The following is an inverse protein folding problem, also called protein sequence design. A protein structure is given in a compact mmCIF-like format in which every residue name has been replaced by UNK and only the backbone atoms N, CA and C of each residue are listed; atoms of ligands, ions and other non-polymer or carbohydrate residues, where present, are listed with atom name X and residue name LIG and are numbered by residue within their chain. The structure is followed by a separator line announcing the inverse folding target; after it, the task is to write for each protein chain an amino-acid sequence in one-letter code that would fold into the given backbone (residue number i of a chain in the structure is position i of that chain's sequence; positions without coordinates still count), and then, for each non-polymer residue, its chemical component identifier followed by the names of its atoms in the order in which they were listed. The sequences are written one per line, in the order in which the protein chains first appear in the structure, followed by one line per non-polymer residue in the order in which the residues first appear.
data_IF_827572123004
#
_entry.id   IF_827572123004
#
_cell.length_a   1.000
_cell.length_b   1.000
_cell.length_c   1.000
_cell.angle_alpha   90.00
_cell.angle_beta   90.00
_cell.angle_gamma   90.00
#
_symmetry.space_group_name_H-M   'P 1'
#
loop_
_entity.id
_entity.type
_entity.pdbx_description
1 polymer ?
#
# COMPACT_ATOMS: atom_id res chain seq x y z
N UNK A 1 -3.46 15.80 -1.64
CA UNK A 1 -2.60 14.25 -1.85
C UNK A 1 -2.89 13.30 -1.79
N UNK A 2 -3.18 12.66 -2.63
CA UNK A 2 -3.51 10.98 -2.19
C UNK A 2 -2.19 10.40 -1.84
N UNK A 3 -2.17 9.35 -1.08
CA UNK A 3 -0.83 8.40 -1.34
C UNK A 3 -0.59 7.67 -2.80
N UNK A 4 -1.62 7.01 -2.85
CA UNK A 4 -1.65 6.35 -4.05
C UNK A 4 -1.01 6.83 -5.51
N UNK A 5 -1.22 7.83 -5.82
CA UNK A 5 -0.99 9.48 -6.80
C UNK A 5 0.88 9.52 -6.74
N UNK A 6 0.93 9.80 -4.82
CA UNK A 6 2.33 10.16 -4.61
C UNK A 6 3.22 8.81 -4.81
N UNK A 7 2.74 7.76 -4.69
CA UNK A 7 3.38 6.23 -5.21
C UNK A 7 3.51 5.76 -6.30
N UNK A 8 2.60 6.42 -7.60
CA UNK A 8 2.93 6.52 -9.21
C UNK A 8 3.68 7.93 -9.77
N UNK A 9 4.05 8.62 -8.73
CA UNK A 9 5.24 9.99 -9.19
C UNK A 9 6.27 9.43 -8.90
N UNK A 10 6.27 8.00 -7.79
CA UNK A 10 7.73 7.62 -7.56
C UNK A 10 7.99 8.68 -6.63
N UNK A 11 7.10 9.22 -5.44
CA UNK A 11 7.44 10.34 -4.25
C UNK A 11 7.68 9.65 -3.25
N UNK A 12 7.94 7.95 -2.80
CA UNK A 12 7.90 7.04 -2.19
C UNK A 12 7.99 7.85 -0.49
N UNK A 13 8.63 8.32 0.23
CA UNK A 13 8.87 9.48 0.97
C UNK A 13 7.90 10.08 1.53
N UNK A 14 6.40 10.97 0.11
CA UNK A 14 6.23 11.89 0.71
C UNK A 14 4.97 10.80 0.92
N UNK A 15 4.35 9.73 0.04
CA UNK A 15 3.16 8.58 0.42
C UNK A 15 3.76 8.72 1.54
N UNK A 16 4.67 7.76 2.36
CA UNK A 16 5.00 7.29 3.25
C UNK A 16 4.66 8.02 4.69
N UNK A 17 5.07 8.95 4.26
CA UNK A 17 4.46 10.44 5.66
C UNK A 17 3.20 10.39 5.53
N UNK A 18 2.36 10.25 4.88
CA UNK A 18 0.36 10.53 4.70
C UNK A 18 0.31 8.65 5.40
N UNK A 19 0.39 7.45 4.62
CA UNK A 19 0.00 6.16 5.11
C UNK A 19 0.76 6.12 6.59
N UNK A 20 1.43 6.22 7.12
CA UNK A 20 2.56 6.30 8.59
C UNK A 20 0.83 6.88 9.79
N UNK A 21 0.13 7.80 9.36
CA UNK A 21 -0.70 8.63 9.72
C UNK A 21 -2.08 7.85 9.97
N UNK A 22 -2.39 7.06 9.14
CA UNK A 22 -3.63 6.11 9.43
C UNK A 22 -3.27 4.58 9.44
N UNK A 23 -4.12 3.77 10.23
CA UNK A 23 -3.99 2.85 10.95
C UNK A 23 -4.88 1.66 10.13
N UNK A 24 -5.61 2.45 8.97
CA UNK A 24 -6.16 1.36 8.51
C UNK A 24 -5.94 0.22 7.23
N UNK A 25 -6.41 -0.62 6.87
CA UNK A 25 -5.96 -1.65 6.25
C UNK A 25 -4.92 -1.18 4.86
N UNK A 26 -5.80 -0.62 4.21
CA UNK A 26 -5.53 0.05 2.73
C UNK A 26 -4.26 0.92 3.00
N UNK A 27 -4.26 1.75 4.41
CA UNK A 27 -2.85 2.35 4.39
C UNK A 27 -2.00 1.60 5.10
N UNK A 28 -2.11 0.25 5.50
CA UNK A 28 -1.06 -0.81 5.84
C UNK A 28 -0.72 -1.59 4.55
N UNK A 29 -1.88 -1.64 3.56
CA UNK A 29 -1.19 -2.20 2.21
C UNK A 29 -0.26 -1.52 1.41
N UNK A 30 -0.56 -0.01 1.31
CA UNK A 30 0.40 1.04 1.40
C UNK A 30 1.72 0.98 1.42
N UNK A 31 1.66 1.07 2.99
CA UNK A 31 3.03 1.04 3.65
C UNK A 31 3.88 -0.18 3.29
N UNK A 32 3.34 -1.59 3.05
CA UNK A 32 3.38 -2.93 2.66
C UNK A 32 4.61 -2.13 1.43
N UNK A 33 3.20 -1.80 0.29
CA UNK A 33 4.17 -1.68 -0.87
C UNK A 33 5.25 -0.72 -1.14
N UNK A 34 5.41 0.34 -0.24
CA UNK A 34 6.59 1.19 -0.15
C UNK A 34 8.04 0.21 -0.06
N UNK A 35 7.74 -0.38 1.32
CA UNK A 35 8.70 -0.76 1.90
C UNK A 35 9.26 -2.02 0.91
N UNK A 36 8.56 -2.35 -0.35
CA UNK A 36 8.73 -3.32 -1.53
C UNK A 36 10.12 -2.41 -2.14
N UNK A 37 9.50 -1.54 -2.40
CA UNK A 37 10.22 -0.42 -3.91
C UNK A 37 11.07 -0.11 -2.54
N UNK A 38 11.31 -0.02 -1.68
CA UNK A 38 12.95 0.68 -0.66
C UNK A 38 13.72 -0.55 -0.38
N UNK A 39 13.09 -2.14 -0.73
CA UNK A 39 14.08 -3.08 -0.61
C UNK A 39 13.77 -3.63 1.01
N UNK A 40 13.25 -3.10 1.89
CA UNK A 40 13.34 -3.20 2.84
C UNK A 40 11.74 -4.73 3.45
N UNK A 41 11.67 -5.43 2.64
CA UNK A 41 11.39 -6.88 2.80
C UNK A 41 10.73 -7.60 3.47
N UNK A 42 11.54 -7.09 5.13
CA UNK A 42 11.00 -7.62 6.16
C UNK A 42 10.00 -7.03 6.94
N UNK A 43 10.17 -5.63 6.68
CA UNK A 43 8.81 -4.96 7.17
C UNK A 43 7.71 -4.84 6.05
N UNK A 44 7.90 -4.64 4.60
CA UNK A 44 6.99 -4.88 3.81
C UNK A 44 6.10 -6.57 4.33
N UNK A 45 6.53 -7.23 4.49
CA UNK A 45 5.57 -8.19 5.10
C UNK A 45 4.92 -8.23 5.78
N UNK A 46 5.46 -7.33 6.97
CA UNK A 46 4.66 -6.76 7.89
C UNK A 46 3.87 -6.23 8.39
N UNK A 47 3.72 -5.39 7.13
CA UNK A 47 2.72 -4.03 6.64
C UNK A 47 1.59 -5.11 5.51
N UNK A 48 1.80 -6.24 4.98
CA UNK A 48 0.79 -6.78 3.93
C UNK A 48 0.60 -7.45 5.19
N UNK A 49 0.91 -7.87 5.94
CA UNK A 49 0.00 -9.27 6.99
C UNK A 49 -0.68 -8.22 8.14
N UNK A 50 -0.14 -7.15 8.11
CA UNK A 50 -1.21 -6.10 9.43
C UNK A 50 -2.34 -5.47 8.64
N UNK A 51 -2.07 -5.46 6.87
CA UNK A 51 -3.50 -5.61 6.08
C UNK A 51 -4.42 -6.40 5.69
N UNK A 52 -3.70 -7.64 6.37
CA UNK A 52 -4.81 -9.23 5.97
C UNK A 52 -4.23 -9.60 4.89
N UNK A 53 -3.15 -9.28 3.59
CA UNK A 53 -2.68 -9.93 2.58
C UNK A 53 -1.06 -10.63 2.65
N UNK A 54 -1.32 -11.69 2.05
CA UNK A 54 0.00 -12.04 1.65
C UNK A 54 0.90 -11.35 1.02
N UNK A 55 2.10 -11.18 0.94
CA UNK A 55 2.55 -10.79 0.22
C UNK A 55 3.04 -10.80 -1.35
N UNK A 56 2.83 -9.85 -2.47
CA UNK A 56 2.31 -9.76 -3.74
C UNK A 56 3.31 -10.72 -4.83
N UNK A 57 3.16 -11.43 -5.10
CA UNK A 57 3.75 -12.41 -6.35
C UNK A 57 3.93 -11.49 -7.53
N UNK A 58 4.07 -10.07 -7.42
CA UNK A 58 3.53 -9.50 -8.52
C UNK A 58 4.85 -8.13 -8.59
N UNK A 59 4.54 -7.86 -9.70
CA UNK A 59 5.49 -5.87 -9.81
C UNK A 59 4.57 -4.79 -8.50
N UNK A 60 5.35 -3.91 -8.63
CA UNK A 60 4.93 -2.74 -7.83
C UNK A 60 3.85 -2.07 -8.51
N UNK A 61 4.06 -1.88 -9.78
CA UNK A 61 2.98 -1.39 -10.18
C UNK A 61 1.63 -1.99 -10.34
N UNK A 62 1.45 -4.10 -10.56
CA UNK A 62 0.55 -4.61 -10.85
C UNK A 62 -0.33 -4.00 -9.28
N UNK A 63 0.83 -4.41 -8.45
CA UNK A 63 0.14 -3.87 -6.67
C UNK A 63 -0.59 -2.72 -6.56
N UNK A 64 0.24 -1.67 -7.01
CA UNK A 64 -0.86 -0.19 -7.35
C UNK A 64 -1.73 -0.47 -7.93
N UNK A 65 -1.89 -1.22 -9.09
CA UNK A 65 -3.59 -0.94 -9.68
C UNK A 65 -4.46 -2.21 -9.31
N UNK A 66 -4.01 -2.97 -8.43
CA UNK A 66 -4.99 -3.77 -7.76
C UNK A 66 -5.29 -2.98 -6.62
N UNK A 67 -4.45 -2.40 -5.82
CA UNK A 67 -4.66 -1.23 -4.98
C UNK A 67 -5.84 -0.29 -5.07
N UNK A 68 -5.28 0.27 -6.70
CA UNK A 68 -6.35 1.32 -6.71
C UNK A 68 -8.05 0.86 -7.18
N UNK A 69 -8.04 -0.34 -7.78
CA UNK A 69 -9.38 -1.11 -8.08
C UNK A 69 -9.80 -1.76 -6.67
N UNK A 70 -9.24 -2.02 -5.54
CA UNK A 70 -9.70 -2.30 -4.19
C UNK A 70 -10.66 -0.64 -3.28
N UNK A 71 -9.97 0.58 -3.91
CA UNK A 71 -10.16 1.97 -3.41
C UNK A 71 -11.08 2.18 -4.05
N UNK A 72 -11.36 1.65 -5.37
CA UNK A 72 -12.82 2.63 -6.07
C UNK A 72 -13.77 1.51 -6.58
N UNK A 73 -13.41 -0.04 -6.49
CA UNK A 73 -14.83 -0.98 -6.02
C UNK A 73 -15.45 -0.81 -4.95
N UNK A 74 -17.08 -1.72 -4.36
CA UNK A 74 -17.93 -1.35 -3.42
C UNK A 74 -17.14 -1.68 -2.42
N UNK A 75 -16.89 -0.95 -1.36
CA UNK A 75 -16.04 -1.19 -0.32
C UNK A 75 -16.70 -1.85 0.70
N UNK A 76 -16.44 -3.20 0.73
CA UNK A 76 -17.10 -4.50 1.44
C UNK A 76 -16.58 -4.15 3.02
N UNK A 77 -15.38 -3.42 3.12
CA UNK A 77 -14.31 -3.32 4.72
C UNK A 77 -15.56 -2.22 4.97
N UNK A 78 -16.64 -1.62 5.10
CA UNK A 78 -16.86 -0.39 5.82
C UNK A 78 -18.66 -0.72 6.89
N UNK A 79 -18.56 -2.31 7.36
CA UNK A 79 -19.25 -3.19 7.94
C UNK A 79 -18.54 -3.05 9.33
#
# INVERSE_FOLDING_TARGET
MDALALCREGKWDAAHKIVQQDNSRLSAWLHGVIHQEEGDLSNARYWFNRAGRHEPDATIADELNHFERELIGPNVDKL
#
